data_IF_275157373368
#
_entry.id   IF_275157373368
#
_cell.length_a   1.000
_cell.length_b   1.000
_cell.length_c   1.000
_cell.angle_alpha   90.00
_cell.angle_beta   90.00
_cell.angle_gamma   90.00
#
_symmetry.space_group_name_H-M   'P 1'
#
loop_
_entity.id
_entity.type
_entity.pdbx_description
1 polymer ?
#
# COMPACT_ATOMS: atom_id res chain seq x y z
N UNK A 1 10.35 -3.36 16.09
CA UNK A 1 9.27 -4.62 16.19
C UNK A 1 8.29 -4.17 16.27
N UNK A 2 7.28 -4.89 15.87
CA UNK A 2 5.75 -5.00 16.23
C UNK A 2 5.31 -5.49 17.15
N UNK A 3 4.93 -5.10 18.57
CA UNK A 3 4.56 -6.03 19.13
C UNK A 3 3.43 -6.42 19.21
N UNK A 4 2.48 -6.39 18.49
CA UNK A 4 0.72 -7.07 18.01
C UNK A 4 1.06 -8.23 17.25
N UNK A 5 2.04 -8.37 16.46
CA UNK A 5 2.56 -9.91 16.26
C UNK A 5 2.55 -10.70 16.80
N UNK A 6 3.85 -10.65 17.75
CA UNK A 6 4.60 -11.40 18.59
C UNK A 6 3.08 -11.78 19.60
N UNK A 7 2.59 -10.88 19.77
CA UNK A 7 1.09 -11.34 20.87
C UNK A 7 0.27 -12.25 20.35
N UNK A 8 0.13 -12.06 19.18
CA UNK A 8 -1.02 -13.12 18.51
C UNK A 8 -0.43 -14.45 17.86
N UNK A 9 0.66 -14.39 17.77
CA UNK A 9 1.52 -15.90 17.69
C UNK A 9 1.53 -16.40 18.97
N UNK A 10 2.14 -16.07 19.92
CA UNK A 10 2.24 -16.92 21.17
C UNK A 10 0.67 -17.08 21.84
N UNK A 11 0.02 -15.85 21.62
CA UNK A 11 -1.25 -16.72 22.12
C UNK A 11 -2.09 -17.52 21.54
N UNK A 12 -1.64 -17.76 19.67
CA UNK A 12 -2.20 -18.75 19.47
C UNK A 12 -1.51 -20.03 19.14
N UNK A 13 -0.26 -19.65 20.16
CA UNK A 13 0.85 -21.41 20.34
C UNK A 13 0.13 -21.91 21.43
N UNK A 14 -0.17 -20.66 22.19
CA UNK A 14 -1.01 -21.56 23.55
C UNK A 14 -2.56 -22.04 23.60
N UNK A 15 -2.70 -22.00 21.97
CA UNK A 15 -3.98 -22.48 21.80
C UNK A 15 -5.18 -21.94 22.07
N UNK A 16 -5.01 -20.32 21.85
CA UNK A 16 -6.06 -18.85 22.05
C UNK A 16 -6.40 -18.45 20.85
N UNK A 17 -7.11 -18.64 20.36
CA UNK A 17 -7.44 -17.30 18.94
C UNK A 17 -7.30 -16.44 19.07
N UNK A 18 -6.48 -15.97 18.09
CA UNK A 18 -6.09 -14.16 18.29
C UNK A 18 -5.91 -13.73 16.90
N UNK A 19 -6.33 -12.58 16.51
CA UNK A 19 -6.04 -11.60 15.71
C UNK A 19 -5.44 -10.47 15.81
N UNK A 20 -4.26 -10.38 15.09
CA UNK A 20 -3.71 -9.34 15.25
C UNK A 20 -4.34 -8.27 13.83
N UNK A 21 -4.48 -7.23 13.97
CA UNK A 21 -4.93 -6.28 13.14
C UNK A 21 -4.48 -5.07 12.49
N UNK A 22 -4.07 -4.83 11.12
CA UNK A 22 -3.16 -4.23 10.55
C UNK A 22 -3.56 -3.48 9.51
N UNK A 23 -3.29 -1.98 9.15
CA UNK A 23 -3.73 -1.47 7.62
C UNK A 23 -2.38 -2.34 7.03
N UNK A 24 -3.30 -1.84 5.75
CA UNK A 24 -2.46 -2.76 4.05
C UNK A 24 -1.30 -1.96 3.82
N UNK A 25 -0.90 -0.75 4.49
CA UNK A 25 0.92 -0.02 4.57
C UNK A 25 1.67 -1.17 5.36
N UNK A 26 1.42 -1.74 6.05
CA UNK A 26 2.21 -2.60 7.51
C UNK A 26 1.94 -4.24 6.74
N UNK A 27 1.48 -4.71 5.93
CA UNK A 27 1.58 -6.54 5.56
C UNK A 27 2.87 -6.62 5.78
N UNK A 28 4.02 -6.07 4.62
CA UNK A 28 5.35 -6.36 4.43
C UNK A 28 5.82 -6.43 5.85
N UNK A 29 5.63 -5.64 6.31
CA UNK A 29 6.68 -6.03 7.58
C UNK A 29 5.85 -6.99 8.90
N UNK A 30 4.53 -7.39 8.64
CA UNK A 30 3.84 -8.03 9.68
C UNK A 30 4.37 -9.36 9.36
N UNK A 31 4.20 -9.79 7.41
CA UNK A 31 4.74 -11.09 7.43
C UNK A 31 6.60 -11.18 7.80
N UNK A 32 7.03 -10.34 7.26
CA UNK A 32 8.57 -10.45 7.72
C UNK A 32 8.75 -11.25 9.12
N UNK A 33 8.16 -10.27 10.10
CA UNK A 33 8.08 -10.49 11.86
C UNK A 33 7.61 -11.91 11.80
N UNK A 34 5.91 -12.06 11.52
CA UNK A 34 5.78 -13.65 11.38
C UNK A 34 6.52 -14.86 11.01
N UNK A 35 7.34 -14.52 10.27
CA UNK A 35 8.11 -15.43 9.20
C UNK A 35 9.47 -15.36 10.33
N UNK A 36 9.62 -14.21 10.97
CA UNK A 36 11.06 -14.70 12.11
C UNK A 36 10.81 -15.12 13.08
N UNK A 37 9.48 -15.32 13.40
CA UNK A 37 9.46 -15.88 14.94
C UNK A 37 8.63 -17.29 14.47
N UNK A 38 9.03 -17.57 13.20
CA UNK A 38 8.46 -19.22 12.98
C UNK A 38 7.45 -19.96 12.84
N UNK A 39 6.76 -18.40 12.29
CA UNK A 39 4.92 -18.50 11.85
C UNK A 39 4.64 -17.89 10.72
N UNK A 40 5.40 -18.35 9.56
CA UNK A 40 5.24 -17.70 8.04
C UNK A 40 3.51 -17.79 7.73
N UNK A 41 3.00 -18.95 8.16
CA UNK A 41 1.54 -19.06 7.63
C UNK A 41 0.32 -18.03 8.53
N UNK A 42 1.24 -16.81 9.47
CA UNK A 42 0.08 -16.23 10.20
C UNK A 42 0.03 -15.23 9.54
N UNK A 43 -1.96 -14.87 9.24
CA UNK A 43 -2.18 -14.24 8.57
C UNK A 43 -3.00 -12.90 9.25
N UNK A 44 -2.35 -12.09 9.77
CA UNK A 44 -3.29 -10.79 10.27
C UNK A 44 -4.04 -10.61 9.13
N UNK A 45 -5.45 -9.44 9.79
CA UNK A 45 -6.29 -9.29 9.16
C UNK A 45 -6.09 -7.89 8.78
N UNK A 46 -6.42 -7.38 7.59
CA UNK A 46 -5.95 -6.48 6.93
C UNK A 46 -7.39 -5.88 7.28
N UNK A 47 -6.97 -3.98 7.30
CA UNK A 47 -8.14 -3.02 7.13
C UNK A 47 -7.06 -2.27 6.46
N UNK A 48 -8.00 -1.28 5.61
CA UNK A 48 -7.76 -0.40 4.69
C UNK A 48 -7.04 1.05 5.67
N UNK A 49 -6.01 0.96 4.41
CA UNK A 49 -4.62 2.78 5.10
C UNK A 49 -5.60 3.90 4.42
N UNK A 50 -5.44 4.74 5.20
CA UNK A 50 -4.99 5.26 6.04
C UNK A 50 -6.22 5.16 7.38
N UNK A 51 -6.13 5.07 8.69
CA UNK A 51 -6.97 5.13 9.73
C UNK A 51 -6.76 6.75 10.68
N UNK A 52 -5.40 7.62 10.28
CA UNK A 52 -5.60 8.83 10.53
C UNK A 52 -6.28 9.70 9.87
N UNK A 53 -6.60 10.57 10.49
CA UNK A 53 -7.63 11.98 10.46
C UNK A 53 -9.16 11.13 9.87
N UNK A 54 -9.47 9.79 10.07
CA UNK A 54 -10.93 9.72 10.33
C UNK A 54 -11.76 10.34 11.56
N UNK A 55 -13.03 10.43 11.12
CA UNK A 55 -13.85 10.33 11.80
C UNK A 55 -14.14 9.34 12.77
N UNK A 56 -14.82 9.26 14.28
CA UNK A 56 -15.09 8.50 14.95
C UNK A 56 -16.28 7.51 14.21
N UNK A 57 -17.29 8.33 13.40
CA UNK A 57 -18.07 7.17 12.96
C UNK A 57 -17.38 6.47 11.29
N UNK A 58 -16.39 6.95 10.70
CA UNK A 58 -15.47 6.63 9.75
C UNK A 58 -14.52 5.12 10.36
N UNK A 59 -14.22 5.49 11.65
CA UNK A 59 -13.55 4.89 12.19
C UNK A 59 -14.40 2.88 12.74
N UNK A 60 -15.76 3.43 12.95
CA UNK A 60 -16.47 2.37 13.16
C UNK A 60 -17.10 2.13 11.71
N UNK A 61 -16.97 2.32 10.63
CA UNK A 61 -17.20 1.91 9.57
C UNK A 61 -15.82 1.17 8.80
N UNK A 62 -15.21 1.47 9.22
CA UNK A 62 -13.54 0.64 9.04
C UNK A 62 -13.68 -0.04 9.57
N UNK A 63 -14.30 -0.91 10.85
CA UNK A 63 -13.88 -1.36 11.52
C UNK A 63 -15.18 -2.90 10.88
N UNK A 64 -16.52 -2.60 10.72
CA UNK A 64 -17.74 -3.17 10.36
C UNK A 64 -17.25 -3.52 9.05
N UNK A 65 -16.22 -3.21 8.02
CA UNK A 65 -15.70 -4.12 6.93
C UNK A 65 -14.52 -4.83 7.20
N UNK A 66 -13.90 -4.92 8.07
CA UNK A 66 -13.79 -6.34 8.87
C UNK A 66 -13.49 -7.02 9.80
N UNK A 67 -14.93 -6.79 10.22
CA UNK A 67 -15.67 -7.15 11.15
C UNK A 67 -16.36 -9.10 10.81
N UNK A 68 -17.06 -9.62 10.05
CA UNK A 68 -16.87 -11.07 9.55
C UNK A 68 -15.69 -11.63 9.73
N UNK A 69 -14.65 -11.03 9.06
CA UNK A 69 -13.32 -12.13 9.25
C UNK A 69 -12.86 -12.04 10.13
N UNK A 70 -12.91 -11.08 11.34
CA UNK A 70 -12.59 -11.71 12.89
C UNK A 70 -13.80 -12.43 13.52
N UNK A 71 -14.67 -12.24 13.28
CA UNK A 71 -15.58 -13.37 13.89
C UNK A 71 -15.34 -14.54 13.21
N UNK A 72 -15.43 -14.57 12.09
CA UNK A 72 -15.07 -16.20 11.57
C UNK A 72 -13.69 -16.63 12.08
N UNK A 73 -12.82 -16.13 11.75
CA UNK A 73 -11.48 -16.28 12.63
C UNK A 73 -11.50 -17.13 13.77
N UNK A 74 -12.27 -16.22 14.71
CA UNK A 74 -11.98 -16.91 16.42
C UNK A 74 -12.98 -17.68 16.60
N UNK A 75 -13.91 -17.61 15.41
CA UNK A 75 -14.44 -18.93 15.62
C UNK A 75 -14.54 -20.08 15.50
N UNK A 76 -13.42 -20.42 14.90
CA UNK A 76 -12.91 -21.45 14.14
C UNK A 76 -13.62 -22.09 13.04
N UNK A 77 -14.24 -21.57 12.54
CA UNK A 77 -14.86 -21.45 11.26
C UNK A 77 -13.73 -21.32 9.93
N UNK A 78 -13.66 -22.43 8.74
CA UNK A 78 -13.25 -22.16 7.82
C UNK A 78 -13.34 -20.61 7.27
N UNK A 79 -12.34 -19.72 7.39
CA UNK A 79 -12.57 -18.63 6.54
C UNK A 79 -13.03 -19.14 5.26
N UNK A 80 -14.07 -18.97 4.39
CA UNK A 80 -14.40 -18.48 3.26
C UNK A 80 -14.03 -17.65 2.99
N UNK A 81 -12.73 -17.27 2.27
CA UNK A 81 -12.03 -16.22 1.55
C UNK A 81 -12.66 -15.20 1.94
N UNK A 82 -12.28 -14.31 2.95
CA UNK A 82 -12.73 -12.99 3.36
C UNK A 82 -13.01 -12.96 2.51
N UNK A 83 -13.80 -11.96 1.57
CA UNK A 83 -14.58 -11.26 0.24
C UNK A 83 -14.18 -9.92 0.77
N UNK A 84 -13.06 -9.67 1.07
CA UNK A 84 -12.07 -8.52 0.99
C UNK A 84 -11.75 -8.93 -0.85
N UNK A 85 -12.80 -8.54 -0.90
CA UNK A 85 -12.21 -8.06 -2.97
C UNK A 85 -11.08 -7.98 -3.15
N UNK A 86 -9.81 -8.80 -3.42
CA UNK A 86 -8.57 -8.69 -4.30
C UNK A 86 -9.07 -8.67 -5.79
N UNK A 87 -10.10 -7.04 -5.47
CA UNK A 87 -9.86 -6.82 -6.91
C UNK A 87 -10.36 -5.59 -7.25
N UNK A 88 -9.41 -4.35 -7.67
CA UNK A 88 -8.80 -4.38 -8.63
C UNK A 88 -6.99 -3.63 -8.38
N UNK A 89 -5.88 -4.04 -7.95
CA UNK A 89 -4.97 -3.53 -7.53
C UNK A 89 -3.83 -4.04 -7.99
N UNK A 90 -3.46 -5.33 -7.40
CA UNK A 90 -2.06 -6.04 -7.74
C UNK A 90 -1.84 -6.27 -9.05
N UNK A 91 -2.53 -6.69 -10.17
CA UNK A 91 -2.12 -6.90 -11.12
C UNK A 91 -2.24 -5.32 -12.23
N UNK A 92 -2.91 -4.60 -11.91
CA UNK A 92 -2.35 -2.65 -12.23
C UNK A 92 -1.39 -2.12 -11.72
N UNK A 93 -0.82 -2.62 -10.57
CA UNK A 93 0.46 -2.17 -10.01
C UNK A 93 1.57 -2.37 -10.52
N UNK A 94 1.27 -4.13 -10.65
CA UNK A 94 2.41 -4.66 -11.03
C UNK A 94 2.78 -4.33 -12.73
N UNK A 95 1.54 -4.40 -13.74
CA UNK A 95 1.41 -3.47 -14.74
C UNK A 95 2.27 -2.15 -14.57
N UNK A 96 1.95 -0.97 -13.86
CA UNK A 96 1.97 0.17 -14.14
C UNK A 96 3.38 0.31 -13.53
N UNK A 97 4.30 -0.83 -12.62
CA UNK A 97 5.81 -0.59 -12.72
C UNK A 97 6.54 -0.77 -13.35
N UNK A 98 5.88 -1.90 -14.08
CA UNK A 98 6.65 -2.40 -15.26
C UNK A 98 7.02 -1.12 -16.32
N UNK A 99 5.57 -0.56 -16.85
CA UNK A 99 5.37 0.70 -17.45
C UNK A 99 6.91 1.77 -16.91
N UNK A 100 6.27 1.65 -15.83
CA UNK A 100 7.24 2.95 -15.04
C UNK A 100 8.97 2.55 -15.19
N UNK A 101 9.04 1.43 -15.10
CA UNK A 101 10.97 0.78 -15.24
C UNK A 101 11.50 1.49 -16.49
N UNK A 102 11.02 1.82 -17.49
CA UNK A 102 11.79 2.91 -18.40
C UNK A 102 11.81 4.03 -17.96
N UNK A 103 11.15 4.49 -17.39
CA UNK A 103 11.19 6.11 -17.10
C UNK A 103 11.78 6.36 -15.59
N UNK A 104 12.05 5.53 -14.85
CA UNK A 104 13.04 4.98 -13.87
C UNK A 104 14.58 5.22 -14.59
N UNK A 105 14.56 5.04 -15.24
CA UNK A 105 16.25 4.82 -15.52
C UNK A 105 16.57 6.28 -16.00
N UNK A 106 15.46 6.87 -16.69
CA UNK A 106 15.79 8.27 -16.99
C UNK A 106 15.64 8.95 -15.78
N UNK A 107 14.88 8.76 -15.02
CA UNK A 107 14.73 9.71 -13.45
C UNK A 107 16.11 9.26 -12.85
N UNK A 108 16.36 8.53 -12.69
CA UNK A 108 17.64 7.95 -12.15
C UNK A 108 18.86 8.52 -11.83
N UNK A 109 19.29 9.11 -13.08
CA UNK A 109 20.12 9.99 -13.83
C UNK A 109 19.99 11.47 -13.19
N UNK A 110 18.88 11.62 -12.77
CA UNK A 110 18.34 12.84 -12.21
C UNK A 110 18.87 12.64 -10.91
N UNK A 111 18.50 11.74 -10.42
CA UNK A 111 19.24 11.40 -8.81
C UNK A 111 17.46 10.92 -8.42
N UNK A 112 16.19 10.97 -8.95
CA UNK A 112 14.94 11.15 -8.48
C UNK A 112 14.66 9.38 -9.11
N UNK A 113 13.83 9.15 -7.87
CA UNK A 113 12.76 7.50 -8.71
C UNK A 113 11.22 8.10 -8.34
N UNK A 114 10.55 6.86 -8.89
CA UNK A 114 9.15 6.94 -8.98
C UNK A 114 8.52 5.79 -8.37
N UNK A 115 7.51 6.18 -7.61
CA UNK A 115 6.68 4.92 -6.38
C UNK A 115 5.61 4.92 -6.38
N UNK A 116 5.17 3.90 -7.26
CA UNK A 116 3.19 3.63 -7.01
C UNK A 116 3.15 3.60 -6.08
N UNK A 117 2.42 4.37 -5.42
CA UNK A 117 2.12 4.13 -4.06
C UNK A 117 0.70 3.66 -3.51
N UNK A 118 -0.11 4.02 -5.15
CA UNK A 118 -1.75 3.05 -5.07
C UNK A 118 -1.77 3.16 -6.50
N UNK A 119 -2.59 1.94 -6.94
CA UNK A 119 -3.15 2.18 -8.22
C UNK A 119 -4.52 1.19 -8.22
N UNK A 120 -5.62 1.98 -8.59
CA UNK A 120 -7.12 1.93 -8.77
C UNK A 120 -7.46 1.05 -10.27
N UNK A 121 -8.54 0.68 -10.20
CA UNK A 121 -9.41 0.04 -11.43
C UNK A 121 -9.37 1.72 -12.61
N UNK A 122 -9.39 2.55 -12.04
CA UNK A 122 -9.17 4.22 -12.33
C UNK A 122 -8.44 5.05 -12.89
N UNK A 123 -7.96 4.93 -10.79
CA UNK A 123 -6.70 5.97 -10.72
C UNK A 123 -5.74 5.42 -10.13
N UNK A 124 -4.37 6.29 -10.51
CA UNK A 124 -2.99 5.72 -10.17
C UNK A 124 -2.81 6.85 -9.32
N UNK A 125 -2.16 6.35 -8.46
CA UNK A 125 -0.93 7.78 -7.46
C UNK A 125 0.57 7.02 -7.55
N UNK A 126 1.25 7.89 -7.84
CA UNK A 126 2.80 7.86 -7.91
C UNK A 126 3.54 9.18 -6.82
N UNK A 127 4.09 8.78 -7.04
CA UNK A 127 5.00 9.75 -5.63
C UNK A 127 6.51 9.50 -6.42
N UNK A 128 6.64 10.58 -6.44
CA UNK A 128 8.27 11.32 -6.53
C UNK A 128 9.19 11.40 -5.25
N UNK A 129 10.22 10.30 -5.49
CA UNK A 129 10.89 9.56 -4.01
C UNK A 129 12.24 10.68 -4.71
N UNK A 130 12.52 11.53 -3.56
CA UNK A 130 13.59 12.50 -3.93
C UNK A 130 14.69 12.13 -2.73
N UNK A 131 15.98 11.46 -3.24
CA UNK A 131 16.94 11.54 -1.76
C UNK A 131 17.88 12.80 -1.60
N UNK A 132 18.64 13.17 -0.63
CA UNK A 132 19.10 14.28 -0.17
C UNK A 132 20.75 14.63 -1.50
N UNK A 133 20.86 13.46 -2.20
CA UNK A 133 22.12 14.33 -3.24
C UNK A 133 21.38 13.98 -4.35
N UNK A 134 20.03 14.05 -4.18
CA UNK A 134 19.04 14.45 -5.80
C UNK A 134 19.48 15.82 -6.21
N UNK A 135 19.64 16.28 -7.07
CA UNK A 135 19.87 17.51 -8.30
C UNK A 135 18.35 18.38 -7.85
N UNK A 136 17.63 19.05 -7.23
CA UNK A 136 16.46 19.60 -7.48
C UNK A 136 16.02 20.54 -8.40
N UNK A 137 17.36 21.23 -8.65
CA UNK A 137 17.29 21.73 -10.13
C UNK A 137 17.29 21.32 -11.52
N UNK A 138 17.37 19.99 -11.53
CA UNK A 138 17.72 19.26 -12.85
C UNK A 138 15.96 18.27 -13.27
N UNK A 139 15.53 18.14 -11.86
CA UNK A 139 14.18 17.53 -11.84
C UNK A 139 13.18 18.84 -12.78
N UNK A 140 12.71 18.18 -14.01
CA UNK A 140 11.58 19.10 -14.48
C UNK A 140 10.19 19.53 -13.84
N UNK A 141 9.89 20.73 -13.64
CA UNK A 141 8.64 21.31 -13.02
C UNK A 141 7.41 19.80 -12.85
N UNK A 142 6.47 20.19 -11.44
CA UNK A 142 5.72 19.06 -11.54
C UNK A 142 4.68 19.47 -12.85
N UNK A 143 4.31 20.36 -13.57
CA UNK A 143 3.87 20.11 -14.67
C UNK A 143 3.87 19.23 -15.87
N UNK A 144 5.32 19.38 -15.90
CA UNK A 144 5.80 18.69 -17.34
C UNK A 144 6.16 17.20 -16.82
N UNK A 145 6.47 16.97 -15.10
CA UNK A 145 6.64 15.22 -14.74
C UNK A 145 5.02 14.76 -14.42
N UNK A 146 4.47 15.59 -14.39
CA UNK A 146 2.90 15.09 -14.06
C UNK A 146 2.56 14.40 -16.03
N UNK A 147 2.15 15.19 -16.41
CA UNK A 147 1.87 15.03 -17.89
C UNK A 147 2.99 13.70 -18.60
N UNK A 148 4.48 13.94 -18.09
CA UNK A 148 5.22 12.07 -18.39
C UNK A 148 4.87 10.86 -17.92
N UNK A 149 4.43 11.39 -16.31
CA UNK A 149 3.79 10.43 -15.80
C UNK A 149 2.49 9.34 -16.07
N UNK A 150 1.48 10.22 -16.42
CA UNK A 150 0.29 10.23 -16.95
C UNK A 150 0.29 9.59 -18.43
N UNK A 151 1.21 10.12 -19.36
CA UNK A 151 1.54 9.24 -20.41
C UNK A 151 1.84 7.83 -20.83
N UNK A 152 2.76 7.89 -20.11
CA UNK A 152 3.70 6.83 -19.52
C UNK A 152 2.49 5.51 -18.69
N UNK A 153 1.77 5.90 -17.81
CA UNK A 153 0.63 5.30 -17.53
C UNK A 153 -0.66 4.81 -18.21
N UNK A 154 -1.04 5.59 -19.02
CA UNK A 154 -1.94 5.83 -20.00
C UNK A 154 -1.75 4.76 -20.83
N UNK A 155 -0.24 4.73 -21.23
CA UNK A 155 0.00 4.03 -22.77
C UNK A 155 0.05 2.19 -21.47
N UNK A 156 0.38 2.03 -20.39
CA UNK A 156 0.49 1.04 -20.12
C UNK A 156 -1.14 0.60 -19.51
N UNK A 157 -1.83 1.11 -19.11
CA UNK A 157 -3.01 1.12 -18.38
C UNK A 157 -4.30 2.34 -19.15
N UNK A 158 -4.59 1.95 -20.22
CA UNK A 158 -5.41 3.11 -21.03
C UNK A 158 -6.98 2.92 -20.48
N UNK A 159 -7.04 2.53 -19.32
CA UNK A 159 -8.22 2.39 -18.10
C UNK A 159 -8.31 3.43 -17.14
N UNK A 160 -6.99 3.92 -16.93
CA UNK A 160 -6.65 4.97 -16.03
C UNK A 160 -7.19 6.30 -16.72
N UNK A 161 -8.34 7.01 -15.56
CA UNK A 161 -8.87 8.18 -15.60
C UNK A 161 -8.38 9.48 -15.35
N UNK A 162 -7.58 9.21 -13.87
CA UNK A 162 -6.76 9.96 -13.07
C UNK A 162 -5.60 9.50 -12.81
N UNK A 163 -4.59 10.28 -12.65
CA UNK A 163 -3.23 10.18 -12.53
C UNK A 163 -3.10 11.20 -11.50
N UNK A 164 -2.25 11.05 -10.51
CA UNK A 164 -1.78 11.89 -9.26
C UNK A 164 -0.82 11.69 -9.19
N UNK A 165 0.12 12.84 -8.73
CA UNK A 165 1.83 12.76 -9.09
C UNK A 165 1.60 13.64 -7.48
N UNK A 166 2.41 12.55 -6.64
CA UNK A 166 2.51 13.49 -5.06
C UNK A 166 4.11 14.10 -5.34
N UNK A 167 4.49 15.31 -5.54
CA UNK A 167 6.07 15.72 -5.67
C UNK A 167 6.32 16.52 -4.02
N UNK A 168 7.21 15.82 -3.52
CA UNK A 168 7.61 16.61 -2.20
C UNK A 168 8.30 17.69 -2.23
N UNK A 169 8.26 18.08 -3.12
CA UNK A 169 8.48 19.81 -3.70
C UNK A 169 7.71 20.91 -3.12
N UNK A 170 6.94 20.07 -3.49
CA UNK A 170 5.49 21.13 -3.59
C UNK A 170 4.58 21.20 -2.27
N UNK A 171 5.04 20.58 -1.30
CA UNK A 171 4.49 20.16 0.11
C UNK A 171 5.37 20.95 1.36
N UNK A 172 6.13 22.06 0.60
CA UNK A 172 7.03 22.87 1.49
C UNK A 172 6.98 23.96 1.48
N UNK A 173 5.42 24.46 1.01
CA UNK A 173 5.13 26.17 0.77
C UNK A 173 4.00 26.31 1.97
N UNK A 174 4.06 26.03 3.25
CA UNK A 174 3.03 26.67 4.19
C UNK A 174 3.71 27.16 5.26
#
# INVERSE_FOLDING_TARGET
MSCSVHDGIELETRGIPSVAIHTSAFLGSARAHASAFGRPDYEPVIMRHPIAGLTPDEVVARADEIMPAIVAYLLGNELDEPSVQPAATSDAVAAITAALKELRSGFNADGADLEVVAAGASSVTVRLVVTPETCLECIVSKSALQHIVESAIRKAYPTVQAVELIDPREMTIR
#
